data_IF_546645624220
#
_entry.id   IF_546645624220
#
_cell.length_a   1.000
_cell.length_b   1.000
_cell.length_c   1.000
_cell.angle_alpha   90.00
_cell.angle_beta   90.00
_cell.angle_gamma   90.00
#
_symmetry.space_group_name_H-M   'P 1'
#
loop_
_entity.id
_entity.type
_entity.pdbx_description
1 polymer ?
#
# COMPACT_ATOMS: atom_id res chain seq x y z
N UNK A 1 -10.54 -0.06 15.32
CA UNK A 1 -10.34 1.30 15.63
C UNK A 1 -8.79 2.02 15.31
N UNK A 2 -8.39 1.44 13.70
CA UNK A 2 -6.77 1.75 13.64
C UNK A 2 -7.00 2.44 12.09
N UNK A 3 -7.00 3.69 11.93
CA UNK A 3 -7.08 4.28 10.58
C UNK A 3 -5.57 4.44 10.27
N UNK A 4 -5.17 3.47 10.19
CA UNK A 4 -3.74 3.51 9.28
C UNK A 4 -3.39 5.09 8.30
N UNK A 5 -4.87 5.05 7.82
CA UNK A 5 -4.86 6.50 7.13
C UNK A 5 -4.18 7.88 7.83
N UNK A 6 -5.27 8.05 9.24
CA UNK A 6 -5.22 9.06 9.74
C UNK A 6 -3.16 9.24 10.61
N UNK A 7 -2.49 7.89 10.79
CA UNK A 7 -1.06 7.62 11.05
C UNK A 7 -0.43 8.28 9.52
N UNK A 8 -1.05 7.70 9.15
CA UNK A 8 0.00 8.14 7.28
C UNK A 8 -0.06 9.51 7.36
N UNK A 9 -1.61 9.95 7.07
CA UNK A 9 -1.63 11.82 7.17
C UNK A 9 -1.41 12.72 7.77
N UNK A 10 -1.08 11.98 9.22
CA UNK A 10 -0.14 13.02 10.36
C UNK A 10 1.65 12.91 10.13
N UNK A 11 1.70 11.59 9.05
CA UNK A 11 3.23 11.48 9.38
C UNK A 11 4.15 12.22 7.85
N UNK A 12 2.69 12.69 6.96
CA UNK A 12 3.34 13.42 6.10
C UNK A 12 4.63 14.56 6.45
N UNK A 13 4.53 15.56 7.00
CA UNK A 13 5.71 16.36 7.19
C UNK A 13 6.58 15.84 7.88
N UNK A 14 7.03 14.26 8.67
CA UNK A 14 8.26 14.31 9.24
C UNK A 14 8.53 13.03 8.51
N UNK A 15 8.15 12.43 7.15
CA UNK A 15 8.85 11.11 6.58
C UNK A 15 9.69 12.01 5.18
N UNK A 16 10.98 11.89 5.53
CA UNK A 16 11.96 11.77 4.57
C UNK A 16 11.79 11.23 3.62
N UNK A 17 11.41 11.23 2.06
CA UNK A 17 11.16 10.04 1.16
C UNK A 17 11.94 9.35 0.61
N UNK A 18 13.44 9.68 0.45
CA UNK A 18 14.45 9.14 0.45
C UNK A 18 14.39 7.98 2.03
N UNK A 19 14.54 8.10 2.81
CA UNK A 19 14.58 7.15 3.97
C UNK A 19 12.97 6.00 4.16
N UNK A 20 12.48 6.09 3.71
CA UNK A 20 10.67 5.63 3.17
C UNK A 20 11.74 4.72 2.10
N UNK A 21 11.90 5.08 1.36
CA UNK A 21 12.44 4.47 -0.07
C UNK A 21 13.35 3.12 0.58
N UNK A 22 14.76 3.66 1.46
CA UNK A 22 15.31 2.70 2.34
C UNK A 22 15.04 1.56 2.91
N UNK A 23 14.00 2.30 4.03
CA UNK A 23 13.03 0.95 4.74
C UNK A 23 12.30 0.51 3.82
N UNK A 24 11.48 0.55 2.72
CA UNK A 24 11.43 0.28 1.86
C UNK A 24 11.69 -1.29 1.30
N UNK A 25 12.93 -1.35 0.96
CA UNK A 25 14.27 -1.89 1.30
C UNK A 25 14.52 -3.14 2.14
N UNK A 26 14.00 -2.70 3.52
CA UNK A 26 13.98 -3.79 4.48
C UNK A 26 12.29 -4.31 4.90
N UNK A 27 11.65 -3.67 4.41
CA UNK A 27 10.25 -4.82 4.72
C UNK A 27 9.98 -5.72 4.13
N UNK A 28 8.78 -6.16 4.83
CA UNK A 28 8.37 -7.39 3.45
C UNK A 28 7.39 -6.73 2.19
N UNK A 29 7.77 -7.47 1.21
CA UNK A 29 7.18 -6.50 -0.53
C UNK A 29 5.81 -6.40 -0.19
N UNK A 30 4.90 -7.04 0.32
CA UNK A 30 3.08 -6.93 0.16
C UNK A 30 3.52 -5.80 1.36
N UNK A 31 3.67 -5.39 1.86
CA UNK A 31 3.60 -4.30 3.07
C UNK A 31 3.97 -2.63 2.03
N UNK A 32 5.08 -3.05 1.42
CA UNK A 32 5.53 -2.01 0.91
C UNK A 32 4.26 -1.45 -0.25
N UNK A 33 4.17 -2.67 -1.47
CA UNK A 33 2.88 -2.44 -1.89
C UNK A 33 1.55 -2.06 -1.66
N UNK A 34 1.23 -2.40 -0.09
CA UNK A 34 -0.46 -1.99 0.03
C UNK A 34 0.14 0.15 0.40
N UNK A 35 1.34 -0.40 1.13
CA UNK A 35 1.68 1.78 1.71
C UNK A 35 1.85 2.43 0.98
N UNK A 36 2.62 1.77 -0.33
CA UNK A 36 2.40 2.58 -1.63
C UNK A 36 1.15 2.67 -2.37
N UNK A 37 -0.11 1.60 -2.72
CA UNK A 37 -0.90 1.94 -2.94
C UNK A 37 -1.84 3.25 -2.60
N UNK A 38 -1.58 3.32 -0.99
CA UNK A 38 -2.89 4.10 -0.08
C UNK A 38 -2.09 5.33 -0.35
N UNK A 39 -0.89 5.38 -0.31
CA UNK A 39 -0.47 6.94 -0.24
C UNK A 39 -0.39 7.83 -2.12
N UNK A 40 -0.32 6.76 -3.00
CA UNK A 40 -0.89 6.94 -4.44
C UNK A 40 -2.45 7.76 -4.45
N UNK A 41 -3.27 7.04 -4.17
CA UNK A 41 -4.81 7.07 -3.47
C UNK A 41 -4.68 8.48 -2.72
N UNK A 42 -4.43 9.09 -2.14
CA UNK A 42 -4.15 9.54 -1.30
C UNK A 42 -3.42 10.76 -1.87
N UNK A 43 -2.77 10.77 -3.02
CA UNK A 43 -2.12 11.70 -3.74
C UNK A 43 -0.48 12.29 -3.11
N UNK A 44 0.21 11.39 -2.11
CA UNK A 44 1.27 11.52 -1.49
C UNK A 44 1.70 10.95 -2.90
N UNK A 45 2.29 11.18 -3.97
CA UNK A 45 3.51 10.72 -4.95
C UNK A 45 4.33 10.71 -4.63
N UNK A 46 4.88 11.65 -3.63
CA UNK A 46 5.84 12.11 -3.73
C UNK A 46 7.11 11.10 -2.45
N UNK A 47 6.51 10.35 -1.76
CA UNK A 47 6.64 9.18 -0.73
C UNK A 47 6.36 8.67 -1.62
N UNK A 48 5.79 8.07 -2.64
CA UNK A 48 4.80 6.72 -3.01
C UNK A 48 6.18 6.01 -4.13
N UNK A 49 6.58 7.49 -5.18
CA UNK A 49 7.29 7.17 -6.27
C UNK A 49 8.58 6.22 -5.66
N UNK A 50 9.65 7.12 -4.74
CA UNK A 50 10.81 6.39 -4.39
C UNK A 50 10.47 5.10 -3.91
N UNK A 51 9.76 4.47 -3.10
CA UNK A 51 9.13 3.13 -2.33
C UNK A 51 9.28 2.36 -4.23
N UNK A 52 8.37 2.53 -4.78
CA UNK A 52 7.64 1.80 -6.22
C UNK A 52 9.33 1.36 -6.76
N UNK A 53 10.34 2.94 -7.00
CA UNK A 53 11.27 2.47 -7.74
C UNK A 53 12.61 1.26 -6.52
N UNK A 54 12.58 1.30 -5.28
CA UNK A 54 13.11 0.60 -4.27
C UNK A 54 12.44 -0.97 -4.83
N UNK A 55 11.22 -1.22 -4.70
CA UNK A 55 10.56 -2.44 -5.04
C UNK A 55 10.72 -3.17 -6.15
N UNK A 56 10.81 -1.94 -7.39
CA UNK A 56 10.83 -2.73 -8.56
C UNK A 56 12.40 -3.36 -9.19
N UNK A 57 13.02 -2.52 -8.17
CA UNK A 57 14.56 -3.34 -8.16
C UNK A 57 15.01 -4.61 -7.98
N UNK A 58 14.01 -5.01 -6.91
CA UNK A 58 14.17 -6.41 -5.88
C UNK A 58 14.05 -7.34 -7.18
N UNK A 59 13.14 -7.89 -7.32
CA UNK A 59 12.27 -8.86 -8.63
C UNK A 59 10.75 -8.62 -9.03
N UNK A 60 10.19 -9.40 -9.68
CA UNK A 60 8.69 -9.49 -10.28
C UNK A 60 8.20 -9.33 -8.84
N UNK A 61 6.98 -8.14 -8.77
CA UNK A 61 5.47 -8.53 -7.96
C UNK A 61 5.24 -9.34 -7.91
N UNK A 62 4.41 -9.82 -6.67
CA UNK A 62 3.50 -10.92 -6.34
C UNK A 62 2.10 -9.91 -6.49
N UNK A 63 1.14 -10.48 -7.10
CA UNK A 63 -0.54 -10.06 -6.48
C UNK A 63 -0.52 -10.17 -5.37
N UNK A 64 -0.77 -8.94 -4.76
CA UNK A 64 -1.36 -8.55 -3.27
C UNK A 64 -2.84 -8.07 -2.77
N UNK A 65 -3.44 -8.98 -1.76
CA UNK A 65 -4.71 -7.76 -1.56
C UNK A 65 -4.59 -7.10 -0.68
N UNK A 66 -5.07 -5.39 -0.94
CA UNK A 66 -5.34 -4.35 0.11
C UNK A 66 -5.85 -4.88 1.20
N UNK A 67 -6.14 -6.05 1.81
CA UNK A 67 -7.18 -5.85 3.08
C UNK A 67 -6.55 -7.41 3.35
N UNK A 68 -5.82 -7.64 4.51
CA UNK A 68 -5.41 -9.20 4.24
C UNK A 68 -6.88 -10.17 5.72
N UNK A 69 -7.73 -9.50 5.92
CA UNK A 69 -8.69 -9.61 6.44
C UNK A 69 -9.58 -10.60 5.92
N UNK A 70 -9.59 -9.74 4.52
CA UNK A 70 -11.39 -10.34 3.75
C UNK A 70 -10.42 -11.72 2.86
N UNK A 71 -9.93 -11.93 2.58
CA UNK A 71 -9.16 -13.55 2.48
C UNK A 71 -9.10 -14.44 3.60
N UNK A 72 -9.39 -14.43 4.62
CA UNK A 72 -9.63 -14.95 5.72
C UNK A 72 -10.92 -16.15 5.67
N UNK A 73 -11.79 -15.88 5.07
CA UNK A 73 -12.96 -16.56 4.68
C UNK A 73 -13.11 -16.83 3.18
N UNK A 74 -12.51 -17.87 2.80
CA UNK A 74 -12.76 -17.82 1.29
C UNK A 74 -13.73 -18.43 0.06
N UNK A 75 -15.07 -18.46 1.39
CA UNK A 75 -16.04 -19.08 0.88
C UNK A 75 -17.04 -17.68 0.70
N UNK A 76 -16.45 -16.09 0.99
CA UNK A 76 -17.03 -15.04 1.13
C UNK A 76 -15.99 -14.00 0.69
N UNK A 77 -15.37 -14.23 0.01
CA UNK A 77 -14.04 -13.25 -1.10
C UNK A 77 -15.05 -12.74 -1.73
N UNK A 78 -15.46 -11.34 -1.57
CA UNK A 78 -16.18 -10.18 -2.29
C UNK A 78 -15.22 -10.70 -3.92
N UNK A 79 -16.16 -9.93 -4.93
CA UNK A 79 -15.09 -9.77 -6.32
C UNK A 79 -14.22 -8.51 -6.37
N UNK A 80 -13.03 -8.42 -6.43
CA UNK A 80 -12.43 -7.96 -7.22
C UNK A 80 -12.69 -6.52 -7.60
N UNK A 81 -12.90 -5.31 -6.89
CA UNK A 81 -13.53 -3.98 -6.85
C UNK A 81 -12.48 -3.65 -8.25
N UNK A 82 -10.97 -3.59 -8.20
CA UNK A 82 -10.03 -2.84 -8.69
C UNK A 82 -8.39 -4.06 -8.68
N UNK A 83 -8.06 -3.74 -10.01
CA UNK A 83 -6.51 -4.51 -9.58
C UNK A 83 -5.78 -3.44 -10.38
N UNK A 84 -4.86 -3.01 -8.98
CA UNK A 84 -3.87 -2.06 -9.46
C UNK A 84 -2.95 -2.88 -9.97
N UNK A 85 -2.41 -2.29 -11.44
CA UNK A 85 -1.18 -2.70 -11.82
C UNK A 85 -0.05 -2.35 -11.85
N UNK A 86 0.12 -0.96 -11.24
CA UNK A 86 1.20 -0.19 -10.44
C UNK A 86 2.06 -1.21 -9.77
N UNK A 87 1.18 -1.33 -8.45
CA UNK A 87 1.70 -1.84 -6.86
C UNK A 87 1.17 -3.16 -7.04
N UNK A 88 1.14 -3.59 -8.44
CA UNK A 88 -0.30 -5.23 -8.02
C UNK A 88 -0.95 -5.48 -7.07
N UNK A 89 -1.85 -4.73 -6.34
CA UNK A 89 -2.87 -4.64 -5.64
C UNK A 89 -3.49 -5.13 -5.69
N UNK A 90 -4.12 -5.80 -5.30
CA UNK A 90 -6.11 -6.37 -5.46
C UNK A 90 -7.09 -5.49 -4.36
N UNK A 91 -7.89 -4.71 -4.81
CA UNK A 91 -8.90 -4.17 -3.61
C UNK A 91 -10.28 -4.62 -4.57
N UNK A 92 -11.04 -5.03 -3.04
CA UNK A 92 -12.37 -5.48 -2.93
C UNK A 92 -12.96 -4.18 -2.04
N UNK A 93 -12.44 -3.87 -1.19
CA UNK A 93 -12.84 -2.97 -0.64
C UNK A 93 -11.96 -1.95 -0.25
N UNK A 94 -12.17 -0.51 -0.33
CA UNK A 94 -11.44 0.46 0.01
C UNK A 94 -11.44 0.85 1.80
N UNK A 95 -9.82 1.04 2.48
CA UNK A 95 -10.23 1.16 3.80
C UNK A 95 -11.07 2.39 3.95
N UNK A 96 -12.26 2.72 5.02
CA UNK A 96 -13.04 3.97 5.43
C UNK A 96 -11.69 4.82 6.22
N UNK A 97 -11.57 5.98 4.98
CA UNK A 97 -10.72 7.43 5.38
C UNK A 97 -11.93 8.04 6.26
N UNK A 98 -11.83 8.19 7.83
CA UNK A 98 -12.67 8.64 8.30
C UNK A 98 -12.12 10.41 8.03
N UNK A 99 -12.51 11.65 7.53
CA UNK A 99 -12.33 12.92 7.30
C UNK A 99 -12.36 13.47 8.46
#
# INVERSE_FOLDING_TARGET
MSSIATVLAGLRHRIDPSQLASLSMQVERPVVQRLGYLLEDLRHDTLAEPMLAALQSRRPLPWVELNRQEIRDPEFVPEPRQRDLRWRVIVRRMPEVDV
#
